data_IF_905908921667
#
_entry.id   IF_905908921667
#
_cell.length_a   1.000
_cell.length_b   1.000
_cell.length_c   1.000
_cell.angle_alpha   90.00
_cell.angle_beta   90.00
_cell.angle_gamma   90.00
#
_symmetry.space_group_name_H-M   'P 1'
#
loop_
_entity.id
_entity.type
_entity.pdbx_description
1 polymer ?
#
# COMPACT_ATOMS: atom_id res chain seq x y z
N UNK A 1 16.82 -52.53 5.74
CA UNK A 1 15.88 -51.62 5.41
C UNK A 1 17.15 -50.39 4.71
N UNK A 2 17.08 -49.64 3.87
CA UNK A 2 17.79 -48.82 3.22
C UNK A 2 17.46 -47.65 3.65
N UNK A 3 18.55 -47.18 4.26
CA UNK A 3 18.79 -45.73 4.81
C UNK A 3 18.28 -45.17 3.87
N UNK A 4 17.99 -44.88 2.89
CA UNK A 4 17.54 -43.87 1.48
C UNK A 4 16.11 -43.93 1.52
N UNK A 5 15.70 -44.90 1.28
CA UNK A 5 13.62 -45.21 1.80
C UNK A 5 13.34 -44.42 3.39
N UNK A 6 14.61 -44.37 4.22
CA UNK A 6 13.85 -43.61 5.01
C UNK A 6 14.30 -42.36 5.59
N UNK A 7 15.15 -42.07 4.78
CA UNK A 7 15.40 -40.58 4.55
C UNK A 7 14.07 -39.69 3.18
N UNK A 8 13.86 -40.14 2.32
CA UNK A 8 13.00 -40.01 1.40
C UNK A 8 11.34 -40.14 1.74
N UNK A 9 11.05 -41.35 2.89
CA UNK A 9 10.04 -41.16 3.72
C UNK A 9 10.07 -40.21 4.88
N UNK A 10 11.19 -39.60 5.31
CA UNK A 10 10.93 -38.48 6.05
C UNK A 10 10.98 -37.38 5.67
N UNK A 11 11.35 -36.96 4.23
CA UNK A 11 11.13 -35.68 3.58
C UNK A 11 9.89 -35.80 2.81
N UNK A 12 9.05 -36.97 2.29
CA UNK A 12 7.70 -37.01 2.34
C UNK A 12 6.88 -36.85 3.39
N UNK A 13 7.31 -36.85 4.28
CA UNK A 13 6.38 -36.83 5.79
C UNK A 13 6.39 -35.23 6.31
N UNK A 14 7.89 -34.60 6.26
CA UNK A 14 8.10 -33.06 6.25
C UNK A 14 7.07 -32.43 5.18
N UNK A 15 7.16 -32.49 3.93
CA UNK A 15 6.23 -31.66 2.86
C UNK A 15 4.94 -32.24 2.82
N UNK A 16 4.63 -33.35 3.31
CA UNK A 16 3.43 -33.34 4.26
C UNK A 16 2.89 -32.44 5.06
N UNK A 17 3.50 -32.19 5.79
CA UNK A 17 3.14 -31.88 7.29
C UNK A 17 3.19 -29.99 7.14
N UNK A 18 4.00 -29.55 5.83
CA UNK A 18 4.13 -28.17 5.74
C UNK A 18 3.28 -28.16 4.43
N UNK A 19 2.81 -28.63 3.69
CA UNK A 19 1.63 -28.35 2.72
C UNK A 19 0.18 -28.03 3.60
N UNK A 20 -0.02 -28.67 4.94
CA UNK A 20 -1.25 -28.49 5.38
C UNK A 20 -1.55 -27.13 6.14
N UNK A 21 -0.67 -26.45 5.81
CA UNK A 21 -1.16 -25.31 6.63
C UNK A 21 -1.27 -23.77 6.25
N UNK A 22 -1.46 -24.13 4.77
CA UNK A 22 -1.67 -22.73 4.25
C UNK A 22 -2.76 -22.56 3.70
N UNK A 23 -3.99 -23.19 4.29
CA UNK A 23 -5.31 -23.05 3.86
C UNK A 23 -5.96 -21.88 4.74
N UNK A 24 -6.20 -20.59 3.51
CA UNK A 24 -6.73 -19.53 3.96
C UNK A 24 -8.14 -19.82 4.65
N UNK A 25 -7.91 -19.78 5.86
CA UNK A 25 -9.24 -20.22 6.30
C UNK A 25 -10.46 -20.04 5.49
N UNK A 26 -11.01 -20.53 5.02
CA UNK A 26 -12.68 -20.37 4.34
C UNK A 26 -13.60 -20.64 5.60
N UNK A 27 -14.59 -19.96 5.80
CA UNK A 27 -15.43 -20.38 6.48
C UNK A 27 -15.94 -19.41 7.63
N UNK A 28 -16.71 -18.90 8.64
CA UNK A 28 -17.33 -17.93 9.71
C UNK A 28 -16.00 -17.44 10.48
N UNK A 29 -15.83 -16.22 10.34
CA UNK A 29 -14.81 -15.61 11.21
C UNK A 29 -15.19 -15.67 12.49
N UNK A 30 -13.49 -16.06 13.20
CA UNK A 30 -14.07 -16.31 14.98
C UNK A 30 -15.32 -15.56 15.73
N UNK A 31 -15.57 -15.72 16.55
CA UNK A 31 -16.43 -14.56 17.81
C UNK A 31 -14.77 -13.86 18.28
N UNK A 32 -14.08 -14.54 18.65
CA UNK A 32 -12.88 -13.70 19.23
C UNK A 32 -12.19 -12.94 18.61
N UNK A 33 -12.15 -13.06 16.92
CA UNK A 33 -11.85 -11.94 16.09
C UNK A 33 -12.58 -10.85 16.08
N UNK A 34 -13.73 -11.40 15.54
CA UNK A 34 -14.72 -10.48 15.30
C UNK A 34 -15.15 -9.02 16.10
N UNK A 35 -14.86 -9.68 17.65
CA UNK A 35 -15.21 -8.98 19.17
C UNK A 35 -14.11 -8.88 19.81
N UNK A 36 -13.08 -8.70 18.87
CA UNK A 36 -11.98 -8.29 19.94
C UNK A 36 -12.02 -6.21 19.92
N UNK A 37 -11.20 -5.91 20.61
CA UNK A 37 -11.36 -4.54 21.10
C UNK A 37 -10.20 -3.61 19.90
N UNK A 38 -11.13 -2.57 18.92
CA UNK A 38 -10.13 -2.16 18.46
C UNK A 38 -9.16 -0.72 19.19
N UNK A 39 -8.35 -0.78 18.77
CA UNK A 39 -6.54 -0.26 19.60
C UNK A 39 -7.29 1.36 19.99
N UNK A 40 -9.01 1.98 19.42
CA UNK A 40 -9.29 3.10 19.51
C UNK A 40 -11.03 2.86 19.08
N UNK A 41 -11.49 3.54 19.74
CA UNK A 41 -13.35 4.07 19.59
C UNK A 41 -12.78 4.17 17.81
N UNK A 42 -14.13 3.74 17.39
CA UNK A 42 -14.77 4.08 15.93
C UNK A 42 -14.89 5.17 16.24
N UNK A 43 -14.99 6.11 14.77
CA UNK A 43 -15.51 7.47 15.16
C UNK A 43 -16.71 7.49 13.97
N UNK A 44 -17.91 7.41 14.85
CA UNK A 44 -19.07 7.09 13.98
C UNK A 44 -19.68 8.49 13.45
N UNK A 45 -18.94 9.66 13.90
CA UNK A 45 -19.42 10.97 13.71
C UNK A 45 -19.15 11.54 13.03
N UNK A 46 -18.66 11.00 11.26
CA UNK A 46 -18.42 11.40 10.39
C UNK A 46 -19.37 12.09 9.54
N UNK A 47 -19.08 13.09 8.56
CA UNK A 47 -19.40 13.75 7.47
C UNK A 47 -19.00 12.98 6.29
N UNK A 48 -18.27 11.72 6.43
CA UNK A 48 -18.23 11.10 4.90
C UNK A 48 -18.83 9.89 4.75
N UNK A 49 -18.77 9.40 3.61
CA UNK A 49 -19.63 8.21 3.51
C UNK A 49 -18.50 6.90 4.02
N UNK A 50 -17.43 7.37 4.16
CA UNK A 50 -16.41 6.24 4.34
C UNK A 50 -15.01 7.19 4.93
N UNK A 51 -14.56 6.76 6.20
CA UNK A 51 -13.40 7.32 6.99
C UNK A 51 -12.67 6.19 7.44
N UNK A 52 -11.57 6.51 7.04
CA UNK A 52 -10.24 5.51 7.32
C UNK A 52 -9.26 6.28 8.21
N UNK A 53 -9.25 5.50 9.44
CA UNK A 53 -7.87 6.09 10.16
C UNK A 53 -6.55 4.99 10.39
N UNK A 54 -5.53 4.88 9.85
CA UNK A 54 -3.98 4.31 9.58
C UNK A 54 -3.60 5.06 10.50
N UNK A 55 -2.93 3.84 11.17
CA UNK A 55 -2.44 3.51 12.47
C UNK A 55 -0.42 3.56 12.28
N UNK A 56 -0.32 3.78 13.04
CA UNK A 56 1.20 3.69 13.13
C UNK A 56 1.67 2.05 13.15
N UNK A 57 0.98 0.98 13.06
CA UNK A 57 1.59 -0.33 13.37
C UNK A 57 1.26 -1.02 12.11
N UNK A 58 0.79 -0.21 10.81
CA UNK A 58 -0.31 -0.74 9.56
C UNK A 58 -1.50 -1.07 9.34
N UNK A 59 -2.29 -0.84 10.89
CA UNK A 59 -3.55 -1.43 10.84
C UNK A 59 -4.07 -0.06 10.54
N UNK A 60 -5.31 -0.15 9.87
CA UNK A 60 -6.34 0.74 9.53
C UNK A 60 -7.92 0.22 10.49
N UNK A 61 -8.65 1.37 10.68
CA UNK A 61 -10.01 1.41 10.76
C UNK A 61 -10.56 1.93 10.25
N UNK A 62 -11.56 1.75 9.47
CA UNK A 62 -12.99 1.66 8.90
C UNK A 62 -14.26 1.89 9.53
N UNK A 63 -14.73 3.21 9.06
CA UNK A 63 -16.13 3.23 9.26
C UNK A 63 -16.68 3.79 7.90
N UNK A 64 -17.84 2.95 7.32
CA UNK A 64 -18.42 3.04 6.35
C UNK A 64 -19.97 2.95 6.04
N UNK A 65 -20.77 4.47 5.52
CA UNK A 65 -21.85 4.08 5.34
C UNK A 65 -22.66 2.72 4.69
N UNK A 66 -23.37 2.01 5.27
CA UNK A 66 -24.14 0.63 4.23
C UNK A 66 -24.75 1.46 3.35
N UNK A 67 -25.32 0.93 2.07
CA UNK A 67 -26.08 0.93 1.38
C UNK A 67 -26.60 -0.77 0.52
N UNK A 68 -26.14 -1.42 1.42
CA UNK A 68 -26.23 -2.89 1.21
C UNK A 68 -26.68 -3.66 2.39
N UNK A 69 -27.38 -4.85 1.92
CA UNK A 69 -27.45 -5.99 3.08
C UNK A 69 -26.13 -6.67 3.15
N UNK A 70 -25.55 -6.79 2.14
CA UNK A 70 -24.09 -7.36 1.88
C UNK A 70 -23.16 -7.19 1.75
N UNK A 71 -22.27 -6.97 2.15
CA UNK A 71 -21.06 -6.01 1.53
C UNK A 71 -19.89 -6.94 1.56
N UNK A 72 -18.83 -7.10 0.44
CA UNK A 72 -17.68 -8.09 0.05
C UNK A 72 -16.57 -7.31 0.64
N UNK A 73 -15.73 -7.77 1.00
CA UNK A 73 -14.70 -7.03 1.81
C UNK A 73 -13.69 -7.64 1.32
N UNK A 74 -12.46 -7.15 0.50
CA UNK A 74 -11.83 -7.61 -0.27
C UNK A 74 -10.36 -6.72 -0.63
N UNK A 75 -9.60 -6.93 -1.19
CA UNK A 75 -8.24 -6.55 -1.76
C UNK A 75 -7.98 -6.88 -2.95
N UNK A 76 -7.54 -6.38 -4.14
CA UNK A 76 -7.52 -6.45 -5.41
C UNK A 76 -5.57 -6.92 -5.52
N UNK A 77 -5.15 -8.12 -6.12
CA UNK A 77 -4.12 -8.37 -6.12
C UNK A 77 -3.09 -7.45 -7.48
N UNK A 78 -2.13 -7.73 -7.57
CA UNK A 78 -1.20 -7.55 -8.79
C UNK A 78 -1.95 -7.69 -10.14
N UNK A 79 -2.55 -9.05 -10.13
CA UNK A 79 -2.87 -9.82 -11.38
C UNK A 79 -4.14 -9.39 -11.67
N UNK A 80 -4.93 -9.11 -11.18
CA UNK A 80 -6.69 -8.54 -11.24
C UNK A 80 -7.41 -9.53 -10.59
N UNK A 81 -6.87 -10.33 -9.47
CA UNK A 81 -7.54 -11.17 -8.79
C UNK A 81 -8.16 -10.93 -7.33
N UNK A 82 -8.88 -10.91 -6.36
CA UNK A 82 -8.80 -10.52 -5.37
C UNK A 82 -8.43 -11.61 -4.25
N UNK A 83 -8.33 -11.15 -2.97
CA UNK A 83 -8.16 -11.42 -1.72
C UNK A 83 -8.82 -11.13 -0.59
N UNK A 84 -9.24 -12.10 0.26
CA UNK A 84 -10.13 -11.34 1.73
C UNK A 84 -10.21 -10.82 1.98
N UNK A 85 -10.03 -9.65 2.68
CA UNK A 85 -10.19 -8.42 3.67
C UNK A 85 -10.15 -9.62 4.92
N UNK A 86 -8.95 -9.34 5.47
CA UNK A 86 -8.44 -10.09 6.85
C UNK A 86 -9.47 -8.71 7.96
N UNK A 87 -10.57 -9.10 7.97
CA UNK A 87 -11.21 -8.22 9.71
C UNK A 87 -10.91 -8.73 10.88
N UNK A 88 -11.49 -7.49 11.61
CA UNK A 88 -11.18 -8.35 12.84
C UNK A 88 -11.97 -6.67 13.59
N UNK A 89 -12.72 -6.80 15.05
CA UNK A 89 -13.10 -5.52 15.64
C UNK A 89 -14.63 -5.11 14.71
N UNK A 90 -15.35 -6.10 14.43
CA UNK A 90 -16.38 -5.58 13.59
C UNK A 90 -17.69 -4.99 14.44
N UNK A 91 -17.88 -3.99 14.18
CA UNK A 91 -19.26 -3.22 14.56
C UNK A 91 -19.90 -3.12 13.55
N UNK A 92 -21.45 -3.00 13.73
CA UNK A 92 -22.83 -2.34 13.09
C UNK A 92 -23.35 -1.70 13.95
N UNK A 93 -23.66 -0.48 13.06
CA UNK A 93 -24.30 0.73 14.13
C UNK A 93 -25.52 0.81 13.27
N UNK A 94 -26.84 0.73 13.71
CA UNK A 94 -27.82 1.29 13.35
C UNK A 94 -28.57 2.58 13.08
N UNK A 95 -29.30 3.08 12.32
CA UNK A 95 -29.89 4.28 12.15
C UNK A 95 -30.39 5.24 13.43
N UNK A 96 -30.70 3.94 14.30
CA UNK A 96 -31.16 4.33 15.95
C UNK A 96 -29.99 4.39 16.93
N UNK A 97 -28.84 4.68 16.55
CA UNK A 97 -27.66 4.40 17.35
C UNK A 97 -26.95 3.11 17.93
N UNK A 98 -27.82 2.28 18.04
CA UNK A 98 -27.48 1.04 18.60
C UNK A 98 -26.79 0.22 17.75
N UNK A 99 -25.30 0.13 18.50
CA UNK A 99 -24.26 -0.48 17.99
C UNK A 99 -24.20 -2.07 18.26
N UNK A 100 -23.63 -2.98 17.34
CA UNK A 100 -23.83 -4.52 17.90
C UNK A 100 -22.73 -4.93 17.43
N UNK A 101 -21.94 -6.02 17.94
CA UNK A 101 -20.73 -6.71 17.65
C UNK A 101 -20.63 -7.31 16.26
N UNK A 102 -19.84 -7.86 15.85
CA UNK A 102 -19.57 -8.69 14.72
C UNK A 102 -20.44 -10.35 15.26
N UNK A 103 -19.88 -10.71 16.40
CA UNK A 103 -20.72 -11.70 16.98
C UNK A 103 -22.03 -11.46 16.87
N UNK A 104 -22.78 -10.49 17.17
CA UNK A 104 -23.87 -10.16 17.54
C UNK A 104 -24.75 -10.34 16.17
N UNK A 105 -23.63 -9.60 14.90
CA UNK A 105 -24.55 -9.91 13.63
C UNK A 105 -24.50 -11.41 13.13
N UNK A 106 -23.53 -12.41 13.87
CA UNK A 106 -24.06 -13.78 13.59
C UNK A 106 -25.32 -14.49 14.31
N UNK A 107 -25.18 -13.69 15.45
CA UNK A 107 -26.39 -14.53 16.15
C UNK A 107 -27.66 -13.94 16.03
N UNK A 108 -27.79 -13.08 15.28
CA UNK A 108 -29.02 -12.49 14.86
C UNK A 108 -29.52 -12.39 13.21
N UNK A 109 -29.08 -13.82 13.02
CA UNK A 109 -29.33 -14.02 11.53
C UNK A 109 -28.63 -13.66 10.53
N UNK A 110 -27.09 -12.73 10.66
CA UNK A 110 -26.08 -12.29 9.91
C UNK A 110 -25.22 -13.47 9.68
N UNK A 111 -24.39 -12.76 8.88
CA UNK A 111 -23.20 -13.87 8.84
C UNK A 111 -21.77 -12.72 8.43
N UNK A 112 -20.81 -13.40 9.12
CA UNK A 112 -19.00 -12.90 8.76
C UNK A 112 -18.49 -13.66 8.66
N UNK A 113 -18.38 -14.27 7.05
CA UNK A 113 -17.31 -15.52 6.99
C UNK A 113 -16.35 -14.67 5.45
N UNK A 114 -15.51 -15.79 5.90
CA UNK A 114 -14.26 -15.57 4.95
C UNK A 114 -14.26 -16.84 3.80
N UNK A 115 -14.35 -16.26 2.40
CA UNK A 115 -14.24 -16.98 1.31
C UNK A 115 -12.70 -17.18 0.53
N UNK A 116 -12.38 -17.32 -0.29
CA UNK A 116 -11.27 -17.60 -0.78
C UNK A 116 -10.88 -16.39 -1.55
N UNK A 117 -11.80 -15.48 -1.86
CA UNK A 117 -11.58 -14.24 -2.57
C UNK A 117 -12.25 -12.97 -1.83
N UNK A 118 -12.95 -12.85 -0.77
CA UNK A 118 -13.36 -11.82 0.37
C UNK A 118 -14.02 -12.35 1.32
N UNK A 119 -14.46 -11.43 2.29
CA UNK A 119 -14.90 -11.59 3.18
C UNK A 119 -16.03 -11.33 3.11
N UNK A 120 -16.80 -11.85 3.32
CA UNK A 120 -18.51 -11.46 3.48
C UNK A 120 -18.93 -10.91 4.63
N UNK A 121 -19.61 -9.89 4.68
CA UNK A 121 -20.77 -9.11 5.81
C UNK A 121 -21.79 -8.96 5.40
N UNK A 122 -22.26 -10.05 6.01
CA UNK A 122 -24.21 -10.33 5.61
C UNK A 122 -25.07 -9.77 7.03
N UNK A 123 -25.40 -8.34 6.99
CA UNK A 123 -25.96 -7.54 8.18
C UNK A 123 -27.11 -8.45 8.84
N UNK A 124 -27.85 -8.41 10.11
CA UNK A 124 -28.46 -9.24 10.58
C UNK A 124 -30.50 -8.92 9.90
N UNK A 125 -31.32 -10.07 10.29
CA UNK A 125 -32.25 -9.96 9.66
C UNK A 125 -33.01 -8.59 10.34
N UNK A 126 -33.97 -7.62 9.39
CA UNK A 126 -34.52 -6.23 9.93
C UNK A 126 -33.35 -5.14 9.91
N UNK A 127 -32.06 -5.49 9.47
CA UNK A 127 -31.16 -4.15 9.64
C UNK A 127 -31.38 -3.62 8.02
N UNK A 128 -31.72 -2.04 8.09
CA UNK A 128 -32.35 -1.48 7.18
C UNK A 128 -30.89 -1.84 6.27
N UNK A 129 -31.17 -1.76 4.66
CA UNK A 129 -30.00 -1.82 3.55
C UNK A 129 -29.17 -0.71 3.69
N UNK A 130 -29.56 0.66 4.20
CA UNK A 130 -29.21 1.94 3.59
C UNK A 130 -29.03 2.62 5.64
N UNK A 131 -28.17 3.50 5.72
CA UNK A 131 -28.68 4.68 6.57
C UNK A 131 -27.94 3.84 8.00
N UNK A 132 -27.08 2.62 8.12
CA UNK A 132 -26.36 2.13 9.16
C UNK A 132 -24.91 2.43 8.67
N UNK A 133 -24.13 2.07 9.42
CA UNK A 133 -22.61 2.19 9.55
C UNK A 133 -22.37 0.86 9.82
N UNK A 134 -21.65 0.22 9.19
CA UNK A 134 -20.60 -0.68 9.04
C UNK A 134 -18.93 0.04 9.78
N UNK A 135 -17.97 -0.81 10.45
CA UNK A 135 -16.89 -0.73 11.45
C UNK A 135 -16.29 -2.00 11.47
N UNK A 136 -14.91 -1.83 11.05
CA UNK A 136 -14.03 -2.34 11.33
C UNK A 136 -12.19 -2.59 11.11
N UNK A 137 -11.45 -3.08 11.48
CA UNK A 137 -10.27 -2.96 11.71
C UNK A 137 -9.45 -4.16 10.67
N UNK A 138 -8.13 -3.56 10.08
CA UNK A 138 -7.67 -4.71 9.00
C UNK A 138 -6.18 -4.54 9.41
N UNK A 139 -5.42 -4.99 8.77
CA UNK A 139 -4.24 -4.74 8.26
C UNK A 139 -3.77 -4.07 7.07
N UNK A 140 -2.69 -3.46 7.08
CA UNK A 140 -2.04 -2.69 5.73
C UNK A 140 -0.79 -2.84 5.23
N UNK A 141 -0.54 -2.28 4.74
CA UNK A 141 0.65 -2.12 3.93
C UNK A 141 1.66 -0.99 4.58
N UNK A 142 3.07 -1.34 4.99
CA UNK A 142 4.22 -0.20 5.02
C UNK A 142 3.82 0.79 4.06
N UNK A 143 3.43 2.46 4.87
CA UNK A 143 3.98 3.05 3.54
C UNK A 143 2.84 3.11 2.40
N UNK A 144 2.26 2.54 2.19
CA UNK A 144 1.18 2.60 1.09
C UNK A 144 -0.17 2.23 1.97
N UNK A 145 -1.02 2.48 1.63
CA UNK A 145 -2.63 2.30 1.90
C UNK A 145 -3.54 2.03 0.49
N UNK A 146 -4.07 1.23 0.27
CA UNK A 146 -4.75 0.66 -0.54
C UNK A 146 -6.29 -0.38 -0.47
N UNK A 147 -7.34 0.33 -1.14
CA UNK A 147 -8.62 -0.13 -0.73
C UNK A 147 -9.67 -0.34 -1.63
N UNK A 148 -10.20 -1.11 -2.46
CA UNK A 148 -11.31 -0.98 -3.09
C UNK A 148 -12.66 -0.05 -2.70
N UNK A 149 -12.55 0.52 -3.58
CA UNK A 149 -14.26 1.64 -2.89
C UNK A 149 -15.65 0.51 -2.48
N UNK A 150 -15.73 -0.16 -1.69
CA UNK A 150 -17.26 -0.82 -1.35
C UNK A 150 -18.13 0.32 -1.41
N UNK A 151 -18.19 1.55 -0.92
CA UNK A 151 -19.32 2.30 -1.17
C UNK A 151 -18.75 3.82 -2.12
N UNK A 152 -19.49 3.87 -2.84
CA UNK A 152 -19.78 4.94 -3.97
C UNK A 152 -20.01 6.42 -2.51
N UNK A 153 -19.25 7.26 -2.38
CA UNK A 153 -19.85 8.16 -1.65
C UNK A 153 -18.08 9.50 -1.55
N UNK A 154 -18.15 10.09 -0.89
CA UNK A 154 -16.94 11.01 -0.27
C UNK A 154 -16.03 10.03 1.10
N UNK A 155 -14.77 10.21 0.91
CA UNK A 155 -14.17 9.58 1.58
C UNK A 155 -12.80 10.69 2.47
N UNK A 156 -12.18 9.93 3.53
CA UNK A 156 -11.45 10.73 4.25
C UNK A 156 -10.51 10.05 4.58
N UNK A 157 -9.01 9.89 4.64
CA UNK A 157 -8.03 9.10 5.19
C UNK A 157 -7.19 9.51 5.93
N UNK A 158 -6.73 9.51 7.15
CA UNK A 158 -6.43 9.50 8.05
C UNK A 158 -4.96 9.11 7.89
N UNK A 159 -3.98 9.90 8.03
CA UNK A 159 -2.70 9.32 7.93
C UNK A 159 -2.05 9.39 9.53
N UNK A 160 -1.30 8.31 9.90
CA UNK A 160 -0.45 8.28 11.05
C UNK A 160 0.18 9.42 10.93
N UNK A 161 0.45 9.74 12.37
CA UNK A 161 1.58 11.36 12.64
C UNK A 161 2.88 11.08 11.65
N UNK A 162 3.65 12.20 11.82
CA UNK A 162 4.50 12.43 10.84
C UNK A 162 4.64 11.86 9.73
N UNK A 163 3.41 11.72 8.99
CA UNK A 163 3.84 11.14 7.11
C UNK A 163 3.02 12.31 6.45
N UNK A 164 3.79 12.17 5.39
CA UNK A 164 3.63 13.14 4.58
C UNK A 164 3.50 12.70 3.45
N UNK A 165 2.83 13.66 1.79
CA UNK A 165 2.52 13.70 0.93
C UNK A 165 3.17 14.13 -0.69
N UNK A 166 3.83 15.37 0.36
CA UNK A 166 4.01 16.83 -0.53
C UNK A 166 4.93 16.44 -1.31
N UNK A 167 6.15 15.67 -1.49
CA UNK A 167 6.97 14.73 -2.43
C UNK A 167 6.70 13.87 -3.21
N UNK A 168 6.53 14.53 -4.74
CA UNK A 168 5.71 13.44 -5.91
C UNK A 168 6.82 12.52 -6.15
N UNK A 169 7.63 11.81 -6.08
CA UNK A 169 8.53 10.50 -5.89
C UNK A 169 8.14 9.69 -4.80
N UNK A 170 7.70 10.03 -3.39
CA UNK A 170 7.41 9.31 -2.06
C UNK A 170 6.10 9.08 -1.71
N UNK A 171 5.30 10.70 -2.01
CA UNK A 171 4.07 10.75 -2.00
C UNK A 171 3.28 10.77 -3.55
N UNK A 172 1.86 9.52 -3.54
CA UNK A 172 0.82 9.60 -4.44
C UNK A 172 -0.07 9.33 -3.91
N UNK A 173 -1.57 9.99 -4.55
CA UNK A 173 -2.92 9.66 -4.03
C UNK A 173 -3.67 9.74 -5.76
N UNK A 174 -4.08 8.84 -5.16
CA UNK A 174 -5.16 8.11 -6.44
C UNK A 174 -6.53 7.86 -5.78
N UNK A 175 -7.79 8.69 -6.24
CA UNK A 175 -7.98 9.62 -7.61
C UNK A 175 -7.03 10.84 -7.59
N UNK A 176 -7.17 11.54 -8.34
CA UNK A 176 -6.51 12.62 -7.78
C UNK A 176 -7.18 14.29 -7.22
N UNK A 177 -8.40 14.04 -7.47
CA UNK A 177 -9.60 14.83 -6.96
C UNK A 177 -9.69 14.95 -5.55
N UNK A 178 -8.57 14.93 -4.54
CA UNK A 178 -8.65 15.32 -3.39
C UNK A 178 -7.98 16.45 -2.72
N UNK A 179 -8.40 16.95 -1.56
CA UNK A 179 -7.81 18.06 -0.98
C UNK A 179 -7.32 17.23 0.59
N UNK A 180 -5.74 18.01 1.00
CA UNK A 180 -5.26 17.36 1.90
C UNK A 180 -5.56 19.01 3.39
N UNK A 181 -5.59 18.17 4.53
CA UNK A 181 -6.04 19.01 6.00
C UNK A 181 -4.51 18.59 6.95
N UNK A 182 -4.44 19.22 8.32
CA UNK A 182 -3.41 18.90 9.04
C UNK A 182 -3.94 19.49 9.87
N UNK A 183 -4.39 18.18 10.97
CA UNK A 183 -5.21 18.79 12.38
C UNK A 183 -4.19 19.22 13.14
N UNK A 184 -4.59 19.49 14.65
CA UNK A 184 -3.93 19.59 15.56
C UNK A 184 -2.79 19.27 16.20
N UNK A 185 -3.07 17.49 16.16
CA UNK A 185 -2.29 16.71 16.02
C UNK A 185 -1.03 16.27 15.00
N UNK A 186 -0.84 16.73 13.87
CA UNK A 186 -0.07 16.98 12.67
C UNK A 186 -0.41 15.45 11.48
N UNK A 187 -1.55 14.79 12.25
CA UNK A 187 -2.01 13.85 11.18
C UNK A 187 -2.24 14.79 9.62
N UNK A 188 -1.91 14.00 8.61
CA UNK A 188 -2.58 14.79 7.50
C UNK A 188 -3.98 13.50 6.76
N UNK A 189 -5.32 14.84 6.35
CA UNK A 189 -6.33 13.93 6.09
C UNK A 189 -6.00 14.20 4.71
N UNK A 190 -6.92 13.48 3.93
CA UNK A 190 -6.98 13.01 2.80
C UNK A 190 -8.11 12.98 2.46
N UNK A 191 -8.87 13.82 1.99
CA UNK A 191 -10.27 14.29 2.15
C UNK A 191 -11.04 14.31 0.44
N UNK A 192 -11.44 13.37 0.06
CA UNK A 192 -12.33 13.18 -1.22
C UNK A 192 -13.61 14.05 -0.94
N UNK A 193 -14.37 15.07 -0.90
CA UNK A 193 -15.11 15.61 -1.16
C UNK A 193 -16.62 15.46 -1.58
N UNK A 194 -16.21 14.77 -2.81
CA UNK A 194 -16.94 14.41 -4.27
C UNK A 194 -17.34 12.99 -3.97
N UNK A 195 -18.16 12.71 -4.69
CA UNK A 195 -18.26 10.87 -4.39
C UNK A 195 -17.35 10.26 -5.38
N UNK A 196 -16.28 9.33 -4.89
CA UNK A 196 -15.20 8.74 -5.13
C UNK A 196 -16.05 7.54 -6.60
N UNK A 197 -15.71 7.81 -7.22
CA UNK A 197 -16.28 6.79 -8.89
C UNK A 197 -14.96 5.83 -8.97
N UNK A 198 -13.64 6.07 -8.60
CA UNK A 198 -13.01 5.27 -9.19
C UNK A 198 -12.85 3.70 -8.11
N UNK A 199 -12.93 2.57 -8.84
CA UNK A 199 -12.97 1.26 -8.30
C UNK A 199 -12.17 0.99 -7.18
N UNK A 200 -10.78 2.28 -6.67
CA UNK A 200 -9.63 1.79 -5.61
C UNK A 200 -9.42 3.29 -5.29
N UNK A 201 -9.11 3.09 -3.57
CA UNK A 201 -8.40 4.67 -3.06
C UNK A 201 -7.08 3.85 -2.75
N UNK A 202 -5.92 4.73 -3.19
CA UNK A 202 -4.58 4.41 -3.15
C UNK A 202 -3.75 5.67 -2.45
N UNK A 203 -3.15 5.47 -1.58
CA UNK A 203 -2.21 6.78 -0.42
C UNK A 203 -0.92 5.85 -0.79
N UNK A 204 0.47 6.48 -1.12
CA UNK A 204 1.82 6.20 -1.40
C UNK A 204 2.09 7.63 -0.16
N UNK A 205 2.71 7.18 1.39
CA UNK A 205 3.13 8.02 2.04
C UNK A 205 4.46 7.84 2.50
N UNK A 206 5.11 8.76 3.12
CA UNK A 206 6.65 8.68 3.66
C UNK A 206 6.70 9.44 4.90
N UNK A 207 8.08 8.99 5.39
CA UNK A 207 8.16 9.97 6.82
C UNK A 207 9.48 11.07 6.41
N UNK A 208 9.41 11.82 6.89
CA UNK A 208 10.18 12.88 6.77
C UNK A 208 11.76 12.66 6.94
N UNK A 209 11.92 11.64 7.85
CA UNK A 209 13.47 11.43 7.86
C UNK A 209 13.82 10.54 6.80
N UNK A 210 12.87 9.96 5.87
CA UNK A 210 13.34 9.36 4.51
C UNK A 210 14.06 10.43 3.06
N UNK A 211 13.01 11.73 3.82
CA UNK A 211 13.70 12.52 2.35
C UNK A 211 15.23 12.96 2.73
N UNK A 212 15.43 13.58 4.28
CA UNK A 212 17.03 13.18 4.42
C UNK A 212 17.87 12.21 4.27
N UNK A 213 17.31 11.36 4.39
CA UNK A 213 18.21 9.50 3.82
C UNK A 213 18.28 9.92 2.43
N UNK A 214 17.48 10.20 1.40
CA UNK A 214 17.30 10.54 0.21
C UNK A 214 18.61 11.53 -0.51
N UNK A 215 18.40 12.72 0.07
CA UNK A 215 19.03 13.80 -0.03
C UNK A 215 20.41 13.61 0.20
N UNK A 216 20.92 13.03 1.49
CA UNK A 216 21.80 12.86 1.69
C UNK A 216 22.80 11.54 0.70
N UNK A 217 21.94 10.42 0.27
CA UNK A 217 22.94 9.89 -0.56
C UNK A 217 22.94 10.17 -2.08
N UNK A 218 21.33 11.53 -2.58
CA UNK A 218 21.81 11.98 -3.83
C UNK A 218 23.22 12.82 -3.49
N UNK A 219 23.76 13.96 -2.67
CA UNK A 219 24.51 14.76 -2.40
C UNK A 219 26.02 14.00 -2.49
N UNK A 220 26.04 12.64 -1.63
CA UNK A 220 27.26 11.59 -1.60
C UNK A 220 27.14 11.13 -3.42
N UNK A 221 26.64 10.41 -3.62
CA UNK A 221 26.55 10.43 -5.27
C UNK A 221 26.83 11.32 -6.27
N UNK A 222 26.53 13.15 -5.98
CA UNK A 222 26.68 13.87 -6.61
C UNK A 222 28.43 14.18 -6.35
N UNK A 223 28.91 14.49 -5.25
CA UNK A 223 30.18 14.62 -4.75
C UNK A 223 31.27 13.70 -4.92
N UNK A 224 30.37 12.16 -4.98
CA UNK A 224 31.84 11.41 -5.76
C UNK A 224 31.88 11.16 -7.53
N UNK A 225 30.60 11.55 -7.79
CA UNK A 225 30.47 11.95 -9.07
C UNK A 225 31.19 13.10 -9.83
N UNK A 226 30.81 14.20 -9.28
CA UNK A 226 31.41 15.70 -9.36
C UNK A 226 32.88 15.49 -9.32
N UNK A 227 33.25 15.39 -8.19
CA UNK A 227 34.87 14.79 -7.75
C UNK A 227 35.59 13.94 -8.82
N UNK A 228 35.19 12.83 -8.94
CA UNK A 228 35.47 11.90 -10.60
C UNK A 228 35.66 12.73 -11.44
N UNK A 229 34.54 13.34 -11.93
CA UNK A 229 34.76 14.37 -13.32
C UNK A 229 35.80 15.42 -13.35
N UNK A 230 35.95 15.98 -12.00
CA UNK A 230 36.87 16.61 -11.92
C UNK A 230 38.24 16.61 -11.86
N UNK A 231 38.60 15.45 -11.27
CA UNK A 231 40.09 14.14 -11.15
C UNK A 231 39.94 13.65 -12.79
N UNK A 232 39.36 13.37 -13.41
CA UNK A 232 39.41 13.11 -14.74
C UNK A 232 39.94 14.23 -15.62
N UNK A 233 39.00 15.25 -15.44
CA UNK A 233 39.44 16.37 -16.35
C UNK A 233 40.32 16.81 -16.13
N UNK A 234 41.12 17.20 -15.15
CA UNK A 234 42.72 17.10 -15.24
C UNK A 234 43.65 16.48 -15.20
N UNK A 235 43.24 15.10 -15.43
CA UNK A 235 43.96 13.69 -15.56
C UNK A 235 44.55 14.07 -17.40
N UNK A 236 43.13 14.34 -17.79
CA UNK A 236 43.44 14.78 -19.51
C UNK A 236 43.54 16.04 -19.90
N UNK A 237 44.01 16.93 -18.89
CA UNK A 237 44.76 18.30 -19.74
C UNK A 237 46.09 17.95 -18.81
N UNK A 238 46.57 17.34 -18.30
CA UNK A 238 47.87 16.80 -17.95
C UNK A 238 48.76 15.99 -19.40
N UNK A 239 48.06 15.10 -19.33
CA UNK A 239 48.10 13.92 -20.68
C UNK A 239 48.01 15.16 -22.14
N UNK A 240 47.15 16.03 -22.34
CA UNK A 240 47.25 16.50 -23.45
C UNK A 240 48.70 17.60 -23.01
N UNK A 241 49.22 17.79 -22.24
CA UNK A 241 49.79 18.81 -22.25
C UNK A 241 51.43 18.27 -22.43
N UNK A 242 51.79 17.22 -21.61
CA UNK A 242 52.69 15.66 -22.29
C UNK A 242 52.98 15.49 -23.63
N UNK A 243 51.98 15.70 -24.33
CA UNK A 243 51.54 15.20 -25.56
C UNK A 243 51.85 16.33 -26.39
N UNK A 244 51.40 17.26 -26.03
CA UNK A 244 52.41 18.64 -26.54
C UNK A 244 53.82 18.88 -26.03
N UNK A 245 54.47 18.86 -25.63
CA UNK A 245 55.96 18.53 -24.77
C UNK A 245 56.60 17.47 -25.52
N UNK A 246 55.52 16.31 -25.63
CA UNK A 246 56.42 15.55 -26.88
C UNK A 246 56.42 15.66 -28.40
N UNK A 247 56.07 17.06 -28.42
CA UNK A 247 56.14 16.94 -30.36
C UNK A 247 55.25 16.11 -31.18
N UNK A 248 54.28 15.39 -30.53
CA UNK A 248 53.54 14.21 -30.69
C UNK A 248 52.04 15.17 -30.94
N UNK A 249 52.16 16.10 -31.98
CA UNK A 249 50.82 16.51 -32.32
C UNK A 249 50.59 16.50 -33.66
N UNK A 250 49.23 14.74 -34.02
CA UNK A 250 49.15 14.81 -34.85
C UNK A 250 47.55 15.64 -35.17
N UNK A 251 47.86 16.58 -35.75
CA UNK A 251 46.92 17.24 -36.69
C UNK A 251 46.42 16.51 -38.00
N UNK A 252 45.01 16.18 -37.26
CA UNK A 252 44.16 15.65 -37.78
C UNK A 252 43.52 16.46 -38.64
N UNK A 253 43.89 16.74 -39.63
CA UNK A 253 43.37 17.43 -41.13
C UNK A 253 42.32 16.63 -41.59
N UNK A 254 40.94 17.57 -40.82
CA UNK A 254 39.67 17.10 -41.28
C UNK A 254 39.02 17.54 -42.84
N UNK A 255 40.11 17.50 -43.54
CA UNK A 255 39.94 17.88 -44.54
C UNK A 255 40.09 16.86 -46.15
N UNK A 256 39.78 15.73 -45.73
CA UNK A 256 40.11 14.51 -46.84
C UNK A 256 39.50 13.54 -46.58
N UNK A 257 38.15 13.96 -47.02
CA UNK A 257 36.92 13.38 -47.54
C UNK A 257 36.66 13.12 -48.67
N UNK A 258 38.30 12.59 -49.10
CA UNK A 258 38.19 11.30 -50.25
C UNK A 258 38.11 10.31 -50.05
N UNK A 259 37.36 9.27 -50.77
CA UNK A 259 37.89 8.00 -51.12
C UNK A 259 39.32 7.16 -51.05
N UNK A 260 39.31 6.29 -50.63
CA UNK A 260 40.94 6.06 -50.79
C UNK A 260 41.39 5.62 -52.36
N UNK A 261 42.67 5.91 -53.30
CA UNK A 261 42.68 5.83 -54.09
C UNK A 261 42.42 4.10 -54.65
N UNK A 262 41.87 3.66 -55.42
CA UNK A 262 41.42 2.12 -55.47
C UNK A 262 40.33 1.46 -55.69
N UNK A 263 39.39 2.15 -55.40
CA UNK A 263 38.00 1.70 -56.04
C UNK A 263 37.40 3.04 -56.87
N UNK A 264 37.48 2.10 -58.01
CA UNK A 264 36.49 2.85 -59.30
C UNK A 264 36.48 1.65 -60.19
#
# INVERSE_FOLDING_TARGET
MNRRLLLAAGCLALLAVTSGCLGIGTGPVSADRLDSEPAAPYEWETNRTAHVTIQENTQFRTVMETNSSTIELYRRDGFGGTNPLSVQSVRYRYPNGTVITGSEIQNRSGEVRQTRDETIVALPDGAPPSGGALAFTSGGTPKRFTLPTYVEGTYEVVLPPDRRLDFPIFGQVSPGNYETERDAGGQVHVIWAEPVTADTVSIRFYLQRDLYIFGGIVALVGAVGGGGLFYYRRQIDRLRQRRLEMGIDVEIDDDDEGPPPGMR
#
